data_IF_303778761580
#
_entry.id   IF_303778761580
#
_cell.length_a   1.000
_cell.length_b   1.000
_cell.length_c   1.000
_cell.angle_alpha   90.00
_cell.angle_beta   90.00
_cell.angle_gamma   90.00
#
_symmetry.space_group_name_H-M   'P 1'
#
loop_
_entity.id
_entity.type
_entity.pdbx_description
1 polymer ?
#
# COMPACT_ATOMS: atom_id res chain seq x y z
N UNK A 1 -4.16 -6.65 13.03
CA UNK A 1 -5.13 -5.48 12.02
C UNK A 1 -5.63 -4.62 12.78
N UNK A 2 -5.74 -3.10 12.96
CA UNK A 2 -6.45 -2.43 14.02
C UNK A 2 -7.48 -1.65 12.97
N UNK A 3 -8.43 -1.20 13.63
CA UNK A 3 -9.23 -0.30 12.44
C UNK A 3 -9.45 1.12 13.37
N UNK A 4 -9.26 2.06 13.04
CA UNK A 4 -9.40 3.58 13.95
C UNK A 4 -10.96 3.74 13.05
N UNK A 5 -11.94 3.82 14.30
CA UNK A 5 -13.37 4.21 14.40
C UNK A 5 -13.79 5.95 13.65
N UNK A 6 -12.73 6.47 13.77
CA UNK A 6 -12.70 8.14 14.10
C UNK A 6 -12.16 8.28 12.24
N UNK A 7 -11.62 6.96 11.73
CA UNK A 7 -11.56 6.89 10.40
C UNK A 7 -12.67 6.69 9.53
N UNK A 8 -13.72 6.00 9.94
CA UNK A 8 -15.59 5.82 9.49
C UNK A 8 -15.44 7.23 9.33
N UNK A 9 -15.62 7.78 10.05
CA UNK A 9 -16.52 9.05 10.77
C UNK A 9 -16.07 10.11 9.94
N UNK A 10 -14.24 10.13 10.09
CA UNK A 10 -13.95 11.07 8.95
C UNK A 10 -13.78 11.65 7.84
N UNK A 11 -14.31 10.55 7.49
CA UNK A 11 -14.36 9.95 6.04
C UNK A 11 -16.12 10.09 5.53
N UNK A 12 -16.92 9.68 6.34
CA UNK A 12 -18.13 9.43 6.19
C UNK A 12 -18.62 7.81 5.65
N UNK A 13 -18.04 7.18 6.15
CA UNK A 13 -17.81 5.58 5.19
C UNK A 13 -18.60 4.65 5.54
N UNK A 14 -19.52 4.00 4.18
CA UNK A 14 -20.57 3.05 4.01
C UNK A 14 -20.07 2.06 5.17
N UNK A 15 -20.57 0.88 5.21
CA UNK A 15 -20.31 -0.47 5.03
C UNK A 15 -19.72 -0.86 3.60
N UNK A 16 -19.93 -0.82 2.75
CA UNK A 16 -19.18 -1.32 2.02
C UNK A 16 -17.43 -0.28 1.77
N UNK A 17 -17.64 0.34 2.43
CA UNK A 17 -16.42 1.45 2.03
C UNK A 17 -15.59 1.06 3.24
N UNK A 18 -16.16 0.59 4.22
CA UNK A 18 -15.19 -0.60 5.46
C UNK A 18 -15.12 -1.64 5.05
N UNK A 19 -15.47 -2.17 4.58
CA UNK A 19 -15.02 -3.62 4.01
C UNK A 19 -13.88 -3.43 2.82
N UNK A 20 -13.92 -2.37 1.86
CA UNK A 20 -12.76 -2.18 1.39
C UNK A 20 -11.82 -2.07 2.25
N UNK A 21 -11.50 -1.32 3.33
CA UNK A 21 -10.26 -0.66 4.24
C UNK A 21 -10.09 -2.15 4.78
N UNK A 22 -10.83 -3.09 5.27
CA UNK A 22 -10.87 -4.13 5.97
C UNK A 22 -10.07 -5.01 5.10
N UNK A 23 -10.62 -5.35 3.74
CA UNK A 23 -10.42 -6.05 3.08
C UNK A 23 -8.86 -6.28 2.52
N UNK A 24 -8.30 -5.00 2.15
CA UNK A 24 -6.70 -4.13 2.10
C UNK A 24 -6.13 -4.65 2.92
N UNK A 25 -6.34 -4.42 4.45
CA UNK A 25 -5.88 -4.63 5.38
C UNK A 25 -5.60 -6.35 5.65
N UNK A 26 -6.38 -7.11 5.12
CA UNK A 26 -6.31 -8.51 5.09
C UNK A 26 -5.60 -9.14 4.01
N UNK A 27 -5.65 -8.56 2.76
CA UNK A 27 -4.63 -9.01 1.96
C UNK A 27 -3.35 -8.52 2.25
N UNK A 28 -3.24 -7.16 2.77
CA UNK A 28 -1.80 -7.24 3.75
C UNK A 28 -1.04 -8.39 4.31
N UNK A 29 -1.96 -8.87 5.03
CA UNK A 29 -1.84 -9.92 6.17
C UNK A 29 -1.27 -10.62 5.34
N UNK A 30 -2.84 -11.24 4.44
CA UNK A 30 -1.93 -12.38 3.59
C UNK A 30 -1.34 -13.08 2.73
N UNK A 31 -0.42 -11.74 2.06
CA UNK A 31 0.13 -11.78 1.32
C UNK A 31 1.54 -11.55 1.95
N UNK A 32 1.81 -11.78 3.21
CA UNK A 32 2.73 -11.05 4.38
C UNK A 32 3.91 -10.04 3.90
N UNK A 33 3.09 -8.80 2.93
CA UNK A 33 4.01 -7.75 2.62
C UNK A 33 5.07 -7.11 4.04
N UNK A 34 4.52 -7.77 5.26
CA UNK A 34 5.25 -6.72 6.09
C UNK A 34 6.59 -7.47 6.56
N UNK A 35 6.28 -8.57 6.71
CA UNK A 35 7.69 -10.23 6.50
C UNK A 35 8.82 -9.89 5.35
N UNK A 36 7.75 -9.64 4.13
CA UNK A 36 8.47 -9.61 2.80
C UNK A 36 9.57 -7.92 2.65
N UNK A 37 8.68 -7.26 3.07
CA UNK A 37 9.49 -5.59 3.36
C UNK A 37 10.53 -5.87 4.74
N UNK A 38 10.29 -6.74 5.28
CA UNK A 38 11.66 -6.62 6.61
C UNK A 38 12.82 -7.41 5.91
N UNK A 39 12.32 -8.42 5.11
CA UNK A 39 13.12 -9.42 4.51
C UNK A 39 14.25 -8.45 3.57
N UNK A 40 13.31 -7.54 2.59
CA UNK A 40 13.65 -6.74 1.63
C UNK A 40 14.78 -5.65 2.55
N UNK A 41 14.50 -5.26 3.42
CA UNK A 41 15.00 -4.21 4.52
C UNK A 41 16.15 -4.63 4.33
N UNK A 42 16.42 -5.76 5.60
CA UNK A 42 17.57 -6.34 6.20
C UNK A 42 18.87 -6.73 4.67
N UNK A 43 17.89 -7.27 3.68
CA UNK A 43 19.01 -7.79 2.51
C UNK A 43 19.45 -6.50 2.14
N UNK A 44 19.24 -5.25 1.54
CA UNK A 44 19.26 -4.48 1.03
C UNK A 44 20.65 -3.63 1.98
N UNK A 45 20.22 -3.48 3.10
CA UNK A 45 20.82 -2.93 4.37
C UNK A 45 22.50 -3.45 4.26
N UNK A 46 22.46 -5.02 4.08
CA UNK A 46 23.41 -5.19 4.33
C UNK A 46 24.06 -4.87 3.04
N UNK A 47 23.78 -5.37 1.56
CA UNK A 47 24.59 -5.16 0.62
C UNK A 47 25.01 -3.47 0.37
N UNK A 48 24.29 -2.96 1.21
CA UNK A 48 24.42 -1.55 0.61
C UNK A 48 25.97 -1.49 1.90
N UNK A 49 25.82 -1.96 2.99
CA UNK A 49 27.07 -1.89 4.00
C UNK A 49 28.55 -2.72 3.10
N UNK A 50 28.06 -3.94 2.54
CA UNK A 50 29.30 -4.50 2.09
C UNK A 50 29.88 -3.93 0.61
N UNK A 51 29.13 -2.97 -0.02
CA UNK A 51 29.33 -1.82 -0.86
C UNK A 51 29.83 -0.91 -0.48
N UNK A 52 29.38 -0.18 0.53
CA UNK A 52 30.07 0.80 0.99
C UNK A 52 31.45 0.61 1.45
N UNK A 53 31.52 -0.71 1.97
CA UNK A 53 32.63 -1.56 2.57
C UNK A 53 34.09 -1.49 1.59
N UNK A 54 33.31 -2.18 0.24
CA UNK A 54 34.25 -2.39 -0.67
C UNK A 54 34.36 -1.14 -1.78
N UNK A 55 33.74 0.54 -1.19
CA UNK A 55 34.24 1.14 -2.22
C UNK A 55 35.69 2.16 -1.17
N UNK A 56 34.87 2.31 -0.39
CA UNK A 56 35.84 2.29 0.74
C UNK A 56 37.14 1.74 0.40
N UNK A 57 37.64 0.57 0.31
CA UNK A 57 38.82 -0.33 0.35
C UNK A 57 39.17 0.10 -1.13
N UNK A 58 38.72 -0.21 -2.47
CA UNK A 58 39.43 0.63 -3.28
C UNK A 58 39.72 2.43 -3.76
N UNK A 59 39.14 2.87 -3.09
CA UNK A 59 38.96 4.39 -3.61
C UNK A 59 39.40 4.87 -2.82
N UNK A 60 39.58 4.92 -1.37
CA UNK A 60 39.36 5.60 -0.05
C UNK A 60 38.42 6.83 -0.16
N UNK A 61 37.41 6.93 -0.70
CA UNK A 61 36.29 7.72 -0.59
C UNK A 61 35.96 8.08 0.64
N UNK A 62 35.42 9.17 1.55
CA UNK A 62 34.97 8.84 2.53
C UNK A 62 33.62 7.57 3.37
N UNK A 63 33.84 6.89 4.21
CA UNK A 63 32.60 6.38 3.81
C UNK A 63 31.23 6.91 4.06
N UNK A 64 31.42 8.11 5.01
CA UNK A 64 30.32 8.17 5.36
C UNK A 64 29.29 9.18 4.27
N UNK A 65 29.77 9.65 3.39
CA UNK A 65 29.19 10.16 2.14
C UNK A 65 29.06 8.96 0.85
N UNK A 66 29.18 8.07 1.05
CA UNK A 66 28.90 6.71 0.50
C UNK A 66 27.87 6.03 1.07
N UNK A 67 28.10 6.08 2.16
CA UNK A 67 26.44 5.67 2.94
C UNK A 67 25.64 6.35 2.54
N UNK A 68 25.88 7.82 2.60
CA UNK A 68 24.47 9.01 2.81
C UNK A 68 24.05 9.01 1.22
N UNK A 69 24.38 8.38 -0.11
CA UNK A 69 23.85 8.25 -1.20
C UNK A 69 23.43 6.79 -1.56
N UNK A 70 23.87 6.06 -0.60
CA UNK A 70 23.60 4.26 -1.03
C UNK A 70 21.88 4.42 0.00
N UNK A 71 21.67 5.18 0.87
CA UNK A 71 20.64 5.22 1.86
C UNK A 71 19.65 6.21 1.03
N UNK A 72 19.86 6.95 0.45
CA UNK A 72 18.99 7.41 -0.46
C UNK A 72 18.15 6.83 -1.56
N UNK A 73 19.52 6.33 -2.45
CA UNK A 73 18.94 5.60 -3.07
C UNK A 73 18.16 4.39 -2.98
N UNK A 74 18.60 3.68 -1.64
CA UNK A 74 17.86 2.61 -1.44
C UNK A 74 16.43 3.06 -1.12
N UNK A 75 15.69 4.17 -0.37
CA UNK A 75 14.44 4.76 -0.17
C UNK A 75 14.11 5.02 -1.47
N UNK A 76 14.68 5.69 -2.08
CA UNK A 76 14.17 6.35 -3.54
C UNK A 76 13.94 4.83 -4.07
N UNK A 77 14.73 4.60 -4.47
CA UNK A 77 14.98 3.24 -5.73
C UNK A 77 14.45 2.11 -5.63
N UNK A 78 14.54 1.51 -4.09
CA UNK A 78 13.71 0.14 -3.88
C UNK A 78 12.73 0.22 -2.80
N UNK A 79 12.73 1.07 -1.94
CA UNK A 79 11.68 0.61 -0.51
C UNK A 79 10.14 1.30 -1.02
N UNK A 80 10.20 2.59 -1.62
CA UNK A 80 9.31 3.42 -2.05
C UNK A 80 8.63 2.76 -3.60
N UNK A 81 9.22 2.16 -4.35
CA UNK A 81 8.17 1.32 -5.41
C UNK A 81 8.05 -0.10 -5.02
N UNK A 82 8.87 -0.47 -3.98
CA UNK A 82 8.31 -2.10 -3.42
C UNK A 82 6.81 -1.57 -2.94
N UNK A 83 7.01 -0.50 -1.48
CA UNK A 83 5.90 -0.29 -0.86
C UNK A 83 4.70 0.22 -1.92
N UNK A 84 4.74 0.55 -2.86
CA UNK A 84 4.08 1.02 -3.82
C UNK A 84 3.54 -0.28 -4.34
N UNK A 85 3.96 -1.57 -4.81
CA UNK A 85 3.68 -2.88 -5.57
C UNK A 85 3.05 -3.23 -4.47
N UNK A 86 3.28 -3.42 -3.26
CA UNK A 86 2.36 -3.97 -2.37
C UNK A 86 1.29 -3.44 -1.84
N UNK A 87 1.33 -2.02 -2.31
CA UNK A 87 -0.81 -1.49 -2.42
C UNK A 87 -1.02 -1.86 -3.50
N UNK A 88 -0.97 -1.92 -4.57
CA UNK A 88 -1.65 -2.36 -5.83
C UNK A 88 -1.74 -4.53 -5.89
N UNK A 89 -0.94 -5.16 -5.47
CA UNK A 89 -1.37 -6.11 -5.27
C UNK A 89 -2.87 -6.44 -3.59
N UNK A 90 -2.50 -5.44 -2.71
CA UNK A 90 -3.52 -5.28 -1.18
C UNK A 90 -4.75 -4.90 -2.03
N UNK A 91 -4.66 -3.88 -3.09
CA UNK A 91 -6.04 -3.29 -3.18
C UNK A 91 -7.06 -4.39 -4.46
N UNK A 92 -5.82 -5.40 -4.94
CA UNK A 92 -6.35 -6.37 -6.13
C UNK A 92 -7.27 -7.38 -5.45
N UNK A 93 -6.47 -7.47 -4.27
CA UNK A 93 -6.63 -8.96 -3.35
C UNK A 93 -7.94 -8.86 -2.36
N UNK A 94 -8.10 -7.39 -2.10
CA UNK A 94 -9.00 -6.42 -0.90
C UNK A 94 -10.72 -6.30 -1.86
N UNK A 95 -10.05 -5.81 -3.04
CA UNK A 95 -11.50 -5.87 -3.89
C UNK A 95 -11.95 -7.24 -4.27
N UNK A 96 -10.87 -8.50 -4.16
CA UNK A 96 -12.04 -9.53 -4.61
C UNK A 96 -12.61 -10.05 -3.25
N UNK A 97 -12.19 -9.95 -1.59
CA UNK A 97 -12.20 -10.14 -0.84
C UNK A 97 -13.43 -9.94 -0.42
N UNK A 98 -13.54 -8.60 -1.11
CA UNK A 98 -15.14 -7.27 -0.77
C UNK A 98 -16.04 -8.13 -1.42
N UNK A 99 -15.67 -8.17 -2.64
CA UNK A 99 -16.72 -9.17 -3.48
C UNK A 99 -17.54 -10.09 -2.97
N UNK A 100 -16.48 -10.90 -2.83
CA UNK A 100 -16.72 -12.42 -2.11
C UNK A 100 -17.46 -12.63 -0.86
N UNK A 101 -17.27 -11.37 0.09
CA UNK A 101 -18.19 -11.20 1.07
C UNK A 101 -19.54 -10.40 0.86
N UNK A 102 -19.60 -10.11 -0.28
CA UNK A 102 -20.87 -9.72 -0.87
C UNK A 102 -21.38 -7.83 -1.02
N UNK A 103 -20.26 -7.31 -0.82
CA UNK A 103 -20.05 -5.62 -0.99
C UNK A 103 -19.26 -5.52 -2.48
N UNK A 104 -20.45 -4.31 -2.75
CA UNK A 104 -20.29 -4.13 -4.17
C UNK A 104 -18.63 -3.50 -4.26
N UNK A 105 -18.03 -3.96 -5.52
CA UNK A 105 -16.46 -3.63 -5.74
C UNK A 105 -16.14 -2.34 -6.41
N UNK A 106 -16.76 -1.96 -6.49
CA UNK A 106 -16.77 -0.43 -7.34
C UNK A 106 -16.82 0.89 -6.03
N UNK A 107 -17.31 0.37 -4.84
CA UNK A 107 -17.22 1.36 -3.76
C UNK A 107 -15.46 1.43 -3.23
N UNK A 108 -14.91 0.61 -3.62
CA UNK A 108 -13.13 0.49 -3.23
C UNK A 108 -12.91 1.94 -3.70
N UNK A 109 -13.47 1.92 -5.05
CA UNK A 109 -12.68 3.27 -5.60
C UNK A 109 -13.14 4.80 -5.13
N UNK A 110 -14.59 4.43 -4.24
CA UNK A 110 -14.82 5.65 -3.77
C UNK A 110 -14.27 5.65 -2.80
N UNK A 111 -14.24 5.26 -1.70
CA UNK A 111 -13.09 5.16 -0.63
C UNK A 111 -11.91 6.05 -0.95
N UNK A 112 -11.09 5.79 -2.03
CA UNK A 112 -9.78 6.40 -2.34
C UNK A 112 -9.90 7.37 -2.80
N UNK A 113 -10.75 7.67 -3.82
CA UNK A 113 -11.87 9.43 -4.30
C UNK A 113 -11.77 9.92 -2.44
N UNK A 114 -12.31 9.49 -1.91
CA UNK A 114 -12.96 10.13 -0.76
C UNK A 114 -11.62 10.79 -0.03
N UNK A 115 -10.64 10.01 0.45
CA UNK A 115 -9.20 10.33 0.39
C UNK A 115 -8.24 11.29 -0.16
N UNK A 116 -8.32 11.25 -1.49
CA UNK A 116 -7.71 12.02 -2.06
C UNK A 116 -8.35 13.28 -2.44
N UNK A 117 -10.02 13.54 -2.05
CA UNK A 117 -10.27 15.01 -2.02
C UNK A 117 -10.18 15.70 -0.49
N UNK A 118 -9.77 14.88 0.67
CA UNK A 118 -9.40 15.60 1.24
C UNK A 118 -7.50 15.47 1.87
N UNK A 119 -6.89 15.18 1.19
CA UNK A 119 -5.42 15.51 0.91
C UNK A 119 -5.10 16.87 1.03
N UNK A 120 -5.77 18.11 0.80
CA UNK A 120 -5.47 19.30 1.08
C UNK A 120 -5.81 20.11 2.63
N UNK A 121 -6.78 19.27 3.37
CA UNK A 121 -7.66 19.75 4.25
C UNK A 121 -7.29 19.26 5.61
N UNK A 122 -6.20 20.01 5.86
CA UNK A 122 -5.89 20.18 7.51
C UNK A 122 -5.88 19.72 8.71
N UNK A 123 -6.75 18.12 8.25
CA UNK A 123 -7.10 17.49 9.50
C UNK A 123 -6.51 15.69 9.97
N UNK A 124 -6.73 15.54 10.62
CA UNK A 124 -5.93 14.30 11.52
C UNK A 124 -6.32 13.08 10.53
N UNK A 125 -6.83 13.56 9.06
CA UNK A 125 -7.57 12.25 8.08
C UNK A 125 -5.97 11.74 7.30
N UNK A 126 -4.84 11.85 7.95
CA UNK A 126 -3.85 11.68 7.05
C UNK A 126 -3.21 10.38 7.49
N UNK A 127 -3.69 9.75 8.89
CA UNK A 127 -3.03 8.16 8.75
C UNK A 127 -2.95 7.07 8.48
N UNK A 128 -3.89 6.81 7.39
CA UNK A 128 -4.01 5.84 6.40
C UNK A 128 -3.71 6.17 5.36
N UNK A 129 -3.19 7.97 4.57
CA UNK A 129 -2.41 8.05 3.85
C UNK A 129 -0.72 8.28 3.71
N UNK A 130 -0.87 7.90 5.15
CA UNK A 130 1.12 8.33 5.43
C UNK A 130 1.48 6.52 5.54
N UNK A 131 0.46 5.96 5.78
CA UNK A 131 0.97 4.30 5.59
C UNK A 131 0.84 3.88 4.08
N UNK A 132 -0.16 4.49 3.67
CA UNK A 132 -0.38 3.41 2.46
C UNK A 132 -0.93 5.07 1.78
N UNK A 133 0.03 5.19 0.67
CA UNK A 133 -0.11 6.34 -0.36
C UNK A 133 -0.93 5.95 -1.11
N UNK A 134 -1.90 6.36 -1.84
CA UNK A 134 -2.81 6.74 -2.83
C UNK A 134 -2.28 7.04 -4.17
N UNK A 135 -2.50 7.07 -5.12
CA UNK A 135 -2.29 7.76 -6.44
C UNK A 135 -3.58 7.26 -7.20
N UNK A 136 -3.59 8.17 -8.76
CA UNK A 136 -4.64 7.95 -9.66
C UNK A 136 -4.18 7.06 -10.35
N UNK A 137 -2.96 6.20 -10.40
CA UNK A 137 -2.62 5.10 -11.03
C UNK A 137 -3.34 3.87 -10.39
N UNK A 138 -3.52 3.17 -9.03
CA UNK A 138 -4.15 2.85 -8.18
C UNK A 138 -5.67 2.91 -8.11
N UNK A 139 -6.32 3.99 -8.25
CA UNK A 139 -7.79 4.08 -8.90
C UNK A 139 -7.86 3.37 -10.64
N UNK A 140 -6.82 3.83 -11.54
CA UNK A 140 -6.65 2.87 -13.05
C UNK A 140 -6.63 1.64 -12.51
N UNK A 141 -5.78 0.84 -11.70
CA UNK A 141 -5.60 -0.15 -11.73
C UNK A 141 -6.66 -0.85 -10.84
N UNK A 142 -7.55 -0.24 -9.83
CA UNK A 142 -8.95 -0.71 -9.67
C UNK A 142 -9.91 -0.99 -10.67
N UNK A 143 -10.26 -0.26 -11.76
CA UNK A 143 -10.94 0.65 -12.62
C UNK A 143 -11.16 -0.46 -13.55
N UNK A 144 -9.50 -1.31 -13.96
CA UNK A 144 -8.98 -2.46 -14.82
C UNK A 144 -9.83 -3.69 -13.68
N UNK A 145 -9.74 -4.10 -12.30
CA UNK A 145 -10.11 -5.07 -12.15
C UNK A 145 -11.61 -5.44 -11.68
N UNK A 146 -12.62 -4.10 -12.00
CA UNK A 146 -13.87 -4.27 -11.53
C UNK A 146 -14.85 -5.11 -12.58
N UNK A 147 -14.49 -5.30 -13.63
CA UNK A 147 -15.50 -6.34 -14.05
C UNK A 147 -15.15 -7.74 -13.51
N UNK A 148 -14.03 -8.22 -13.36
CA UNK A 148 -13.44 -9.26 -12.69
C UNK A 148 -14.63 -9.48 -11.40
N UNK A 149 -14.04 -8.53 -10.43
CA UNK A 149 -14.60 -8.42 -9.66
C UNK A 149 -16.23 -8.13 -9.54
N UNK A 150 -16.78 -7.55 -9.90
CA UNK A 150 -18.43 -7.57 -10.22
C UNK A 150 -18.72 -8.70 -10.73
N UNK A 151 -18.72 -10.11 -11.32
CA UNK A 151 -18.90 -11.47 -11.41
C UNK A 151 -18.68 -12.16 -10.03
N UNK A 152 -17.84 -11.67 -9.57
CA UNK A 152 -17.91 -12.17 -8.18
C UNK A 152 -18.60 -11.93 -7.26
N UNK A 153 -19.24 -10.73 -7.25
CA UNK A 153 -19.98 -10.19 -6.04
C UNK A 153 -21.36 -10.28 -6.59
N UNK A 154 -21.65 -10.45 -8.17
CA UNK A 154 -22.94 -10.89 -8.79
C UNK A 154 -23.14 -12.38 -8.03
N UNK A 155 -22.18 -13.25 -8.01
CA UNK A 155 -22.73 -14.44 -7.66
C UNK A 155 -22.29 -14.77 -6.20
N UNK A 156 -21.72 -14.06 -5.18
CA UNK A 156 -21.64 -14.13 -4.15
C UNK A 156 -23.03 -13.57 -3.58
N UNK A 157 -23.54 -12.91 -4.31
CA UNK A 157 -25.20 -11.88 -3.43
C UNK A 157 -26.72 -13.53 -4.05
N UNK A 158 -25.69 -13.94 -4.83
CA UNK A 158 -26.82 -15.02 -5.32
C UNK A 158 -26.95 -16.49 -4.26
N UNK A 159 -26.09 -16.18 -3.69
CA UNK A 159 -26.02 -17.14 -2.39
C UNK A 159 -26.62 -17.30 -1.24
#
# INVERSE_FOLDING_TARGET
MAFYTGLAENYNLTESEIATIVGHEMAYALLEHSKKQMGANVLSSLAVQLGAAAVQANTGYNADMVNLGASVLHEYGLDKPYSRHHEYEADALGMRLMAMAGYNPADAINVWKKMNAKKGGGSKAGSILSTHPNNDSRIQAMEKLLPENRAIYERAIKR
#
